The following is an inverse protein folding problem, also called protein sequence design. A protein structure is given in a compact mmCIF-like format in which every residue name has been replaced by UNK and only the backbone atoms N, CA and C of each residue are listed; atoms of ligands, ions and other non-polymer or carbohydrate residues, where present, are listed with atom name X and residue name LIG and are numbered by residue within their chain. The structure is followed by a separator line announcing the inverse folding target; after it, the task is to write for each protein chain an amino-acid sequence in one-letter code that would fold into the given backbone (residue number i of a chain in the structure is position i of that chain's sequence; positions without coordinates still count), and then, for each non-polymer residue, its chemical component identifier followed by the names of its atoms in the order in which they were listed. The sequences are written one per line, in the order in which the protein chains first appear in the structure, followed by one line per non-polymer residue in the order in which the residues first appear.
data_IF_476981942817
#
_entry.id   IF_476981942817
#
_cell.length_a   1.000
_cell.length_b   1.000
_cell.length_c   1.000
_cell.angle_alpha   90.00
_cell.angle_beta   90.00
_cell.angle_gamma   90.00
#
_symmetry.space_group_name_H-M   'P 1'
#
loop_
_entity.id
_entity.type
_entity.pdbx_description
1 polymer ?
#
# COMPACT_ATOMS: atom_id res chain seq x y z
N UNK A 1 17.13 8.68 3.35
CA UNK A 1 17.46 10.15 3.44
C UNK A 1 16.16 11.12 3.52
N UNK A 2 16.60 12.18 3.97
CA UNK A 2 15.50 13.18 4.25
C UNK A 2 15.00 13.66 3.05
N UNK A 3 15.05 13.94 1.96
CA UNK A 3 14.26 13.76 1.02
C UNK A 3 13.01 13.01 0.91
N UNK A 4 13.18 11.45 1.01
CA UNK A 4 12.27 10.42 1.36
C UNK A 4 11.27 10.67 2.37
N UNK A 5 11.63 11.47 3.61
CA UNK A 5 10.55 12.16 4.59
C UNK A 5 9.86 13.02 4.15
N UNK A 6 10.16 14.08 2.87
CA UNK A 6 9.12 14.49 2.43
C UNK A 6 8.10 13.81 1.74
N UNK A 7 8.22 12.69 1.01
CA UNK A 7 7.08 11.58 0.37
C UNK A 7 6.76 10.95 1.02
N UNK A 8 7.20 10.91 2.57
CA UNK A 8 6.36 10.20 3.73
C UNK A 8 5.44 11.11 4.59
N UNK A 9 5.70 12.55 4.41
CA UNK A 9 4.63 13.10 5.34
C UNK A 9 3.19 12.63 5.10
N UNK A 10 2.80 12.19 4.07
CA UNK A 10 1.23 11.55 4.05
C UNK A 10 1.01 10.20 4.65
N UNK A 11 1.96 9.38 4.64
CA UNK A 11 1.44 8.07 5.58
C UNK A 11 2.01 8.24 7.14
N UNK A 12 3.09 9.00 7.33
CA UNK A 12 3.40 9.38 8.88
C UNK A 12 1.96 9.90 9.38
N UNK A 13 1.20 11.23 8.28
CA UNK A 13 0.60 11.82 9.38
C UNK A 13 -1.08 11.72 9.45
N UNK A 14 -1.10 10.30 8.15
CA UNK A 14 -2.81 9.59 8.17
C UNK A 14 -2.29 8.33 8.14
N UNK A 15 -1.71 7.30 8.01
CA UNK A 15 -1.09 6.30 8.61
C UNK A 15 -0.63 6.21 10.07
N UNK A 16 0.62 6.30 10.38
CA UNK A 16 1.54 6.59 11.47
C UNK A 16 0.52 7.09 12.92
N UNK A 17 0.15 8.03 12.79
CA UNK A 17 -0.69 8.86 13.50
C UNK A 17 -2.01 8.68 13.83
N UNK A 18 -2.85 7.92 12.95
CA UNK A 18 -4.43 7.46 13.40
C UNK A 18 -4.65 6.44 14.00
N UNK A 19 -3.89 5.08 13.06
CA UNK A 19 -3.55 4.10 13.82
C UNK A 19 -2.91 3.73 14.67
N UNK A 20 -1.47 4.67 15.53
CA UNK A 20 -0.56 4.68 16.50
C UNK A 20 0.30 3.53 15.97
N UNK A 21 0.87 2.95 14.91
CA UNK A 21 1.86 1.94 14.47
C UNK A 21 3.12 2.65 14.90
N UNK A 22 3.59 1.32 16.22
CA UNK A 22 5.02 1.44 16.37
C UNK A 22 5.87 1.61 14.88
N UNK A 23 6.48 2.15 14.78
CA UNK A 23 7.31 2.31 13.45
C UNK A 23 8.54 3.72 13.61
N UNK A 24 9.62 2.56 13.65
CA UNK A 24 10.93 3.10 13.68
C UNK A 24 11.45 4.23 12.36
N UNK A 25 12.31 5.23 12.35
CA UNK A 25 12.56 6.25 11.26
C UNK A 25 13.80 6.16 11.18
N UNK A 26 15.03 5.97 10.03
CA UNK A 26 15.77 6.00 10.19
C UNK A 26 16.24 7.18 8.68
N UNK A 27 16.52 8.50 9.24
CA UNK A 27 16.89 9.39 8.63
C UNK A 27 17.72 10.14 8.17
N UNK A 28 18.71 9.73 7.15
CA UNK A 28 20.41 10.50 7.17
C UNK A 28 20.03 11.78 6.36
N UNK A 29 20.70 12.81 7.20
CA UNK A 29 20.67 14.00 7.12
C UNK A 29 21.78 14.71 6.11
N UNK A 30 20.97 14.93 4.94
CA UNK A 30 21.36 15.89 3.95
C UNK A 30 21.29 16.97 3.71
N UNK A 31 22.26 17.79 3.50
CA UNK A 31 22.46 19.38 3.52
C UNK A 31 22.17 20.52 5.13
N UNK A 32 22.46 19.51 5.77
CA UNK A 32 22.72 19.90 7.09
C UNK A 32 23.23 21.04 7.09
N UNK A 33 22.71 22.49 8.03
CA UNK A 33 23.58 23.45 8.46
C UNK A 33 25.07 23.93 8.60
N UNK A 34 26.07 24.55 7.89
CA UNK A 34 27.31 24.30 8.26
C UNK A 34 28.17 23.54 7.77
N UNK A 35 27.29 22.28 6.68
CA UNK A 35 28.48 21.55 5.62
C UNK A 35 27.90 21.47 4.31
N UNK A 36 29.20 21.11 3.13
CA UNK A 36 28.74 21.45 2.24
C UNK A 36 28.29 19.89 1.60
N UNK A 37 26.70 19.89 1.04
CA UNK A 37 26.39 19.34 0.14
C UNK A 37 25.54 19.78 -0.84
N UNK A 38 24.96 18.62 -1.83
CA UNK A 38 24.49 19.70 -3.32
C UNK A 38 23.34 20.85 -2.55
N UNK A 39 22.98 21.45 -3.91
CA UNK A 39 21.81 22.50 -3.47
C UNK A 39 20.49 22.25 -3.38
N UNK A 40 20.01 21.30 -4.32
CA UNK A 40 18.83 20.66 -3.56
C UNK A 40 18.45 20.33 -2.22
N UNK A 41 19.64 19.69 -1.46
CA UNK A 41 18.88 19.20 -0.48
C UNK A 41 19.12 20.48 0.68
N UNK A 42 19.81 21.74 0.29
CA UNK A 42 19.87 22.66 1.32
C UNK A 42 18.59 22.75 2.74
N UNK A 43 17.50 23.20 1.83
CA UNK A 43 15.79 23.38 2.22
C UNK A 43 15.76 22.18 3.70
N UNK A 44 15.98 21.16 2.42
CA UNK A 44 15.30 19.53 3.44
C UNK A 44 15.89 19.52 4.52
N UNK A 45 17.35 19.81 4.41
CA UNK A 45 18.06 19.93 5.43
C UNK A 45 17.89 20.98 6.88
N UNK A 46 18.02 22.10 6.27
CA UNK A 46 17.25 23.18 7.42
C UNK A 46 16.56 22.78 8.08
N UNK A 47 15.03 22.13 7.46
CA UNK A 47 13.72 21.83 8.09
C UNK A 47 13.54 20.45 8.91
N UNK A 48 14.42 19.33 8.44
CA UNK A 48 14.40 17.77 8.52
C UNK A 48 13.98 17.91 10.37
N UNK A 49 14.19 18.75 10.90
CA UNK A 49 14.22 18.13 12.44
C UNK A 49 12.74 19.04 12.61
N UNK A 50 12.34 20.22 12.32
CA UNK A 50 11.26 20.43 12.57
C UNK A 50 10.04 19.88 11.90
N UNK A 51 10.20 19.08 10.63
CA UNK A 51 9.22 18.82 9.71
C UNK A 51 8.75 17.06 10.56
N UNK A 52 9.90 16.51 11.38
CA UNK A 52 9.79 15.27 12.21
C UNK A 52 8.80 15.60 13.33
N UNK A 53 8.70 17.09 13.68
CA UNK A 53 8.07 17.80 15.06
C UNK A 53 6.64 17.85 14.67
N UNK A 54 6.90 18.64 13.16
CA UNK A 54 5.17 18.77 12.81
C UNK A 54 4.75 17.77 12.52
N UNK A 55 5.37 16.49 12.15
CA UNK A 55 4.61 15.68 11.74
C UNK A 55 4.24 14.60 12.82
N UNK A 56 4.56 15.06 14.69
CA UNK A 56 4.14 14.60 15.56
C UNK A 56 4.98 13.26 15.70
N UNK A 57 5.98 12.92 15.32
CA UNK A 57 6.78 12.47 15.64
C UNK A 57 7.85 12.48 16.39
N UNK A 58 8.06 11.46 17.62
CA UNK A 58 9.09 11.51 18.50
C UNK A 58 10.73 11.55 17.49
N UNK A 59 11.38 12.89 17.96
CA UNK A 59 12.82 12.93 16.74
C UNK A 59 14.05 13.28 18.08
N UNK A 60 14.71 11.63 17.26
CA UNK A 60 16.06 11.98 17.95
C UNK A 60 17.23 12.35 17.16
N UNK A 61 18.21 13.04 17.88
CA UNK A 61 19.32 12.66 16.47
C UNK A 61 20.31 11.72 17.27
N UNK A 62 20.89 11.09 15.83
CA UNK A 62 21.88 9.89 16.41
C UNK A 62 23.42 9.96 17.05
N UNK A 63 23.71 9.47 18.06
CA UNK A 63 24.54 9.43 18.39
C UNK A 63 24.94 7.52 18.99
N UNK A 64 26.07 7.34 18.88
CA UNK A 64 26.76 5.56 19.03
C UNK A 64 26.37 5.11 20.26
N UNK A 65 26.39 6.38 21.44
CA UNK A 65 25.85 6.37 22.98
C UNK A 65 24.63 6.64 23.12
N UNK A 66 23.56 5.02 23.92
CA UNK A 66 22.71 5.18 24.04
C UNK A 66 21.47 5.11 22.90
N UNK A 67 21.57 4.62 21.64
CA UNK A 67 21.03 4.90 20.44
C UNK A 67 20.34 3.60 20.30
N UNK A 68 21.15 2.31 20.93
CA UNK A 68 20.23 0.89 21.29
C UNK A 68 19.12 1.31 22.45
N UNK A 69 19.48 1.23 23.31
CA UNK A 69 18.95 1.60 24.37
C UNK A 69 17.55 2.57 24.00
N UNK A 70 17.73 3.72 23.76
CA UNK A 70 16.68 5.07 23.01
C UNK A 70 15.79 4.05 22.29
N UNK A 71 15.91 3.46 21.43
CA UNK A 71 15.51 2.66 20.00
C UNK A 71 14.45 1.64 21.33
N UNK A 72 15.19 0.63 21.80
CA UNK A 72 14.80 0.01 22.91
C UNK A 72 13.30 0.30 23.68
N UNK A 73 13.27 1.38 24.40
CA UNK A 73 12.61 2.18 25.13
C UNK A 73 11.09 2.79 24.01
N UNK A 74 11.28 3.19 22.88
CA UNK A 74 10.61 3.56 21.81
C UNK A 74 9.80 2.34 21.82
N UNK A 75 10.28 1.28 21.33
CA UNK A 75 9.53 -0.15 20.86
C UNK A 75 8.91 -0.25 22.00
N UNK A 76 9.03 -0.44 23.44
CA UNK A 76 8.33 -1.04 24.18
C UNK A 76 7.25 0.05 24.75
N UNK A 77 7.22 1.07 24.02
CA UNK A 77 6.26 2.58 24.00
C UNK A 77 5.07 2.01 23.11
N UNK A 78 5.91 1.51 22.38
CA UNK A 78 4.82 1.00 20.65
C UNK A 78 4.73 2.57 20.43
N UNK A 79 5.39 3.12 20.23
CA UNK A 79 4.88 4.80 19.37
C UNK A 79 5.90 4.71 17.77
N UNK A 80 5.60 5.74 17.06
CA UNK A 80 6.32 5.74 15.97
C UNK A 80 7.16 6.77 16.93
N UNK A 81 8.87 6.86 16.14
CA UNK A 81 9.86 7.68 16.56
C UNK A 81 10.57 7.84 14.91
N UNK A 82 11.86 8.66 15.12
CA UNK A 82 12.61 8.99 14.22
C UNK A 82 13.77 9.41 14.86
N UNK A 83 15.23 8.83 14.20
CA UNK A 83 16.51 9.41 14.44
C UNK A 83 16.73 9.80 12.59
N UNK A 84 17.47 11.00 13.47
CA UNK A 84 17.99 11.64 12.42
C UNK A 84 20.18 11.15 12.44
N UNK A 85 20.10 10.96 11.47
CA UNK A 85 22.00 10.17 11.24
C UNK A 85 22.62 11.62 10.63
N UNK A 86 23.39 11.60 10.56
CA UNK A 86 24.52 12.40 9.84
C UNK A 86 24.49 11.32 8.26
N UNK A 87 25.19 12.19 7.29
CA UNK A 87 25.36 11.68 6.32
C UNK A 87 26.60 10.50 5.51
N UNK A 88 26.48 9.68 5.75
CA UNK A 88 27.23 8.45 5.42
C UNK A 88 27.48 7.83 6.58
N UNK A 89 26.75 8.34 7.77
CA UNK A 89 26.53 7.31 8.77
C UNK A 89 26.38 5.75 8.71
N UNK A 90 25.34 5.56 7.34
CA UNK A 90 24.46 4.32 7.18
C UNK A 90 25.46 3.43 6.31
N UNK A 91 26.76 2.69 6.98
CA UNK A 91 27.66 2.04 5.85
C UNK A 91 27.25 0.38 6.08
N UNK A 92 27.88 -0.20 5.62
CA UNK A 92 28.14 -1.74 5.33
C UNK A 92 26.99 -2.61 4.80
N UNK A 93 25.71 -1.88 4.29
CA UNK A 93 24.96 -2.51 3.35
C UNK A 93 25.39 -2.96 1.52
N UNK A 94 24.73 -4.00 1.88
CA UNK A 94 25.07 -4.49 0.42
C UNK A 94 24.67 -3.29 -0.77
N UNK A 95 25.59 -3.57 -2.13
CA UNK A 95 25.57 -3.08 -2.89
C UNK A 95 24.69 -3.53 -4.23
N UNK A 96 24.40 -2.38 -4.78
CA UNK A 96 23.53 -3.04 -6.10
C UNK A 96 24.56 -3.73 -6.90
N UNK A 97 24.05 -5.45 -7.59
CA UNK A 97 25.07 -5.80 -8.75
C UNK A 97 24.96 -5.28 -10.32
N UNK A 98 25.76 -5.52 -10.41
CA UNK A 98 25.25 -4.94 -12.55
C UNK A 98 23.84 -4.80 -12.74
N UNK A 99 23.58 -3.85 -13.56
CA UNK A 99 22.33 -3.92 -14.41
C UNK A 99 22.33 -5.35 -15.24
N UNK A 100 21.68 -6.39 -14.80
CA UNK A 100 21.26 -7.36 -15.50
C UNK A 100 19.88 -7.22 -15.85
N UNK A 101 19.31 -7.52 -16.67
CA UNK A 101 17.31 -7.65 -17.34
C UNK A 101 17.06 -8.71 -16.94
N UNK A 102 16.91 -8.80 -15.65
CA UNK A 102 15.99 -10.29 -15.17
C UNK A 102 14.45 -10.28 -15.42
N UNK A 103 13.65 -9.33 -16.74
CA UNK A 103 12.28 -9.53 -17.17
C UNK A 103 12.04 -11.20 -17.91
N UNK A 104 11.32 -11.90 -16.59
CA UNK A 104 11.12 -13.08 -17.08
C UNK A 104 9.78 -12.83 -17.64
N UNK A 105 9.60 -12.73 -18.99
CA UNK A 105 8.71 -12.25 -20.10
C UNK A 105 7.84 -13.15 -19.82
N UNK A 106 6.52 -12.76 -19.13
CA UNK A 106 5.33 -12.89 -18.89
C UNK A 106 5.08 -12.63 -20.23
N UNK A 107 4.69 -13.72 -21.53
CA UNK A 107 3.75 -12.98 -22.30
C UNK A 107 2.45 -12.45 -22.20
N UNK A 108 2.51 -11.31 -22.74
CA UNK A 108 2.48 -10.29 -22.31
C UNK A 108 1.06 -10.26 -23.30
N UNK A 109 0.22 -10.87 -23.66
CA UNK A 109 -0.36 -10.69 -25.15
C UNK A 109 -1.41 -8.99 -24.44
N UNK A 110 -0.90 -7.91 -25.09
CA UNK A 110 -1.65 -6.79 -25.07
C UNK A 110 -2.85 -7.54 -25.52
N UNK A 111 -3.95 -7.03 -24.93
CA UNK A 111 -5.50 -7.33 -25.24
C UNK A 111 -5.80 -6.54 -26.12
N UNK A 112 -5.93 -6.61 -27.62
CA UNK A 112 -6.05 -5.62 -28.42
C UNK A 112 -6.94 -4.61 -28.05
N UNK A 113 -6.96 -3.10 -28.14
CA UNK A 113 -7.40 -2.38 -27.46
C UNK A 113 -9.25 -2.47 -27.08
N UNK A 114 -9.47 -3.09 -26.64
CA UNK A 114 -11.20 -3.62 -26.85
C UNK A 114 -11.69 -2.27 -25.99
N UNK A 115 -12.33 -1.98 -26.74
CA UNK A 115 -13.61 -0.96 -25.79
C UNK A 115 -14.20 -1.46 -24.86
N UNK A 116 -13.42 -1.77 -23.58
CA UNK A 116 -13.68 -2.12 -22.17
C UNK A 116 -15.04 -1.21 -21.88
N UNK A 117 -16.36 -1.74 -21.72
CA UNK A 117 -17.95 -1.32 -21.02
C UNK A 117 -17.74 -2.02 -19.92
N UNK A 118 -17.49 -1.13 -18.24
CA UNK A 118 -17.91 -1.86 -17.00
C UNK A 118 -19.49 -2.16 -17.70
N UNK A 119 -19.70 -3.23 -16.97
CA UNK A 119 -20.68 -3.81 -16.55
C UNK A 119 -21.03 -4.01 -15.22
N UNK A 120 -20.01 -3.68 -14.02
CA UNK A 120 -20.70 -3.94 -12.44
C UNK A 120 -20.00 -2.75 -12.32
N UNK A 121 -20.59 -2.34 -10.90
CA UNK A 121 -20.44 -0.97 -10.23
C UNK A 121 -19.06 -1.64 -8.96
N UNK A 122 -18.29 -0.48 -8.61
CA UNK A 122 -17.34 -0.96 -7.42
C UNK A 122 -18.31 -1.71 -6.18
N UNK A 123 -19.50 -1.88 -5.69
CA UNK A 123 -20.06 -2.36 -4.94
C UNK A 123 -20.48 -3.69 -4.98
N UNK A 124 -21.25 -3.72 -6.36
CA UNK A 124 -21.15 -5.16 -6.90
C UNK A 124 -19.89 -5.64 -7.56
N UNK A 125 -18.70 -5.30 -7.15
CA UNK A 125 -18.00 -5.82 -7.59
C UNK A 125 -17.09 -6.51 -6.55
N UNK A 126 -17.09 -5.32 -5.02
CA UNK A 126 -16.79 -5.49 -3.92
C UNK A 126 -17.57 -7.12 -3.35
N UNK A 127 -18.66 -7.29 -3.42
CA UNK A 127 -19.75 -8.40 -3.37
C UNK A 127 -19.38 -9.27 -3.84
N UNK A 128 -18.60 -9.64 -5.33
CA UNK A 128 -18.37 -11.06 -5.62
C UNK A 128 -17.07 -11.02 -5.12
N UNK A 129 -16.19 -10.64 -4.17
CA UNK A 129 -15.21 -10.99 -3.80
C UNK A 129 -15.09 -11.14 -2.10
N UNK A 130 -17.01 -11.54 -1.53
CA UNK A 130 -16.93 -11.73 -0.41
C UNK A 130 -16.73 -13.32 -0.44
N UNK A 131 -17.04 -13.81 -1.17
CA UNK A 131 -16.36 -15.38 -1.41
C UNK A 131 -15.32 -15.66 -1.18
N UNK A 132 -14.46 -15.54 -1.50
CA UNK A 132 -13.51 -14.98 -1.28
C UNK A 132 -12.38 -14.71 -0.08
N UNK A 133 -13.05 -13.42 0.40
CA UNK A 133 -12.45 -12.95 1.82
C UNK A 133 -12.81 -13.41 3.03
N UNK A 134 -13.58 -14.82 3.37
CA UNK A 134 -14.78 -15.20 4.14
C UNK A 134 -14.29 -16.72 4.09
N UNK A 135 -13.82 -17.24 3.06
CA UNK A 135 -12.95 -18.70 2.89
C UNK A 135 -12.59 -18.86 4.00
N UNK A 136 -12.63 -20.45 3.62
CA UNK A 136 -11.58 -21.13 4.69
C UNK A 136 -10.27 -20.66 4.88
N UNK A 137 -9.92 -20.31 3.64
CA UNK A 137 -8.67 -20.13 3.62
C UNK A 137 -8.21 -18.30 3.55
N UNK A 138 -9.37 -17.79 3.78
CA UNK A 138 -8.99 -16.02 3.81
C UNK A 138 -8.24 -15.28 3.80
N UNK A 139 -7.79 -14.64 3.11
CA UNK A 139 -6.47 -13.78 3.10
C UNK A 139 -6.58 -12.45 4.07
N UNK A 140 -5.27 -12.19 4.49
CA UNK A 140 -5.14 -10.98 4.79
C UNK A 140 -5.26 -9.68 3.82
N UNK A 141 -6.95 -9.25 4.11
CA UNK A 141 -7.00 -7.95 3.06
C UNK A 141 -6.49 -6.51 4.19
N UNK A 142 -6.34 -6.23 2.50
CA UNK A 142 -5.79 -4.32 2.93
C UNK A 142 -6.79 -3.77 2.10
N UNK A 143 -7.71 -2.83 2.43
CA UNK A 143 -8.48 -2.12 1.41
C UNK A 143 -8.20 -0.67 1.21
N UNK A 144 -8.00 0.08 0.31
CA UNK A 144 -7.21 1.24 0.10
C UNK A 144 -8.52 2.54 0.49
N UNK A 145 -8.16 3.48 0.28
CA UNK A 145 -8.67 4.70 0.97
C UNK A 145 -10.04 5.18 0.41
N UNK A 146 -10.80 6.25 0.76
CA UNK A 146 -12.01 6.51 0.02
C UNK A 146 -12.97 5.50 0.14
N UNK A 147 -13.90 5.45 -0.65
CA UNK A 147 -15.31 4.80 -1.09
C UNK A 147 -15.21 3.61 -1.08
N UNK A 148 -14.34 2.64 -1.63
CA UNK A 148 -13.66 1.08 -1.43
C UNK A 148 -13.80 0.75 -0.53
N UNK A 149 -13.15 1.37 0.37
CA UNK A 149 -13.13 0.72 2.34
C UNK A 149 -14.35 0.76 3.31
N UNK A 150 -15.42 1.78 2.46
CA UNK A 150 -16.49 2.06 3.44
C UNK A 150 -17.66 1.89 2.95
N UNK A 151 -17.57 1.29 1.61
CA UNK A 151 -18.56 0.01 0.79
C UNK A 151 -18.41 -1.31 1.34
N UNK A 152 -16.86 -2.06 1.20
CA UNK A 152 -16.67 -3.23 1.76
C UNK A 152 -17.04 -3.80 3.49
N UNK A 153 -16.99 -1.80 4.27
CA UNK A 153 -17.44 -2.55 5.52
C UNK A 153 -18.84 -2.29 5.63
N UNK A 154 -19.34 -1.35 4.97
CA UNK A 154 -20.97 -1.65 5.10
C UNK A 154 -21.50 -2.80 4.59
N UNK A 155 -20.69 -3.66 3.76
CA UNK A 155 -21.01 -5.16 2.91
C UNK A 155 -21.08 -5.77 3.87
N UNK A 156 -20.01 -5.82 4.83
CA UNK A 156 -19.49 -6.84 5.33
C UNK A 156 -18.83 -7.16 6.87
N UNK A 157 -18.78 -5.98 7.22
CA UNK A 157 -18.18 -5.66 8.99
C UNK A 157 -18.17 -4.55 9.36
N UNK A 158 -19.80 -4.32 9.25
CA UNK A 158 -20.71 -3.77 9.83
C UNK A 158 -20.70 -4.13 12.06
N UNK A 159 -21.16 -5.10 11.78
CA UNK A 159 -20.83 -5.94 13.10
C UNK A 159 -19.35 -6.30 13.87
N UNK A 160 -17.86 -5.72 13.38
CA UNK A 160 -16.82 -5.71 13.23
C UNK A 160 -16.02 -7.29 13.76
N UNK A 161 -16.74 -8.15 12.82
CA UNK A 161 -16.06 -9.64 13.16
C UNK A 161 -15.20 -10.10 11.94
N UNK A 162 -15.03 -9.07 11.54
CA UNK A 162 -14.01 -9.53 10.18
C UNK A 162 -12.96 -8.80 10.57
N UNK A 163 -12.01 -9.67 11.31
CA UNK A 163 -10.73 -9.62 11.72
C UNK A 163 -9.74 -9.57 10.95
N UNK A 164 -9.78 -9.81 9.85
CA UNK A 164 -8.84 -10.79 8.75
C UNK A 164 -8.80 -8.89 7.75
N UNK A 165 -9.59 -8.07 7.79
CA UNK A 165 -9.77 -7.00 7.31
C UNK A 165 -8.78 -5.43 8.00
N UNK A 166 -8.24 -4.93 6.99
CA UNK A 166 -7.41 -3.92 7.51
C UNK A 166 -7.96 -2.72 6.48
N UNK A 167 -8.60 -1.75 6.83
CA UNK A 167 -9.58 -0.56 6.49
C UNK A 167 -8.08 0.55 5.86
N UNK A 168 -7.65 1.04 4.93
CA UNK A 168 -6.77 1.94 4.95
C UNK A 168 -7.64 3.20 4.84
N UNK A 169 -7.60 4.31 5.91
CA UNK A 169 -8.52 5.47 5.74
C UNK A 169 -7.43 6.60 5.37
N UNK A 170 -6.28 6.92 5.75
CA UNK A 170 -5.43 7.52 5.15
C UNK A 170 -4.32 7.19 4.16
N UNK A 171 -3.32 7.79 3.99
CA UNK A 171 -2.10 7.24 3.28
C UNK A 171 -2.33 6.45 1.76
N UNK A 172 -2.91 7.63 1.04
CA UNK A 172 -2.95 6.97 -0.68
C UNK A 172 -1.79 6.90 -1.08
N UNK A 173 -2.42 5.68 -1.62
CA UNK A 173 -1.08 5.35 -2.49
C UNK A 173 0.12 3.66 -1.69
N UNK A 174 -0.29 3.55 -0.15
CA UNK A 174 0.62 2.86 0.42
C UNK A 174 -0.58 1.40 0.77
N UNK A 175 -1.60 1.09 -0.22
CA UNK A 175 -2.12 -0.03 0.12
C UNK A 175 -1.39 -1.06 -0.21
N UNK A 176 -0.99 -1.27 -1.46
CA UNK A 176 0.06 -2.20 -2.20
C UNK A 176 1.56 -2.12 -1.09
N UNK A 177 1.94 -1.03 -0.95
CA UNK A 177 3.46 -1.38 0.01
C UNK A 177 3.03 -1.59 1.64
N UNK A 178 2.18 -1.41 1.91
CA UNK A 178 1.69 -1.99 3.28
C UNK A 178 1.36 -3.33 2.98
N UNK A 179 0.66 -3.50 2.12
CA UNK A 179 0.09 -5.33 2.17
C UNK A 179 1.49 -5.85 1.73
N UNK A 180 2.76 -5.47 0.60
CA UNK A 180 3.70 -6.10 0.47
C UNK A 180 4.85 -6.56 1.59
N UNK A 181 4.52 -5.30 2.52
CA UNK A 181 4.86 -5.82 4.06
C UNK A 181 4.62 -6.87 4.78
N UNK A 182 2.96 -6.58 4.88
CA UNK A 182 2.19 -7.99 5.00
C UNK A 182 3.14 -9.40 4.67
N UNK A 183 2.92 -9.43 3.42
CA UNK A 183 3.03 -10.51 2.70
C UNK A 183 4.52 -11.17 3.16
N UNK A 184 5.23 -10.47 3.09
CA UNK A 184 6.95 -10.61 3.34
C UNK A 184 7.48 -10.59 4.89
N UNK A 185 6.25 -10.64 5.70
CA UNK A 185 6.10 -11.28 6.87
C UNK A 185 5.72 -12.71 7.35
N UNK A 186 4.83 -13.02 6.75
CA UNK A 186 4.13 -14.06 7.40
C UNK A 186 3.77 -14.98 5.81
N UNK A 187 3.17 -16.22 5.98
CA UNK A 187 2.95 -17.38 4.66
C UNK A 187 1.58 -17.15 4.23
N UNK A 188 0.93 -16.98 4.69
CA UNK A 188 -0.53 -16.64 4.47
C UNK A 188 -0.75 -16.23 3.68
N UNK A 189 -1.81 -16.27 2.50
CA UNK A 189 -2.17 -15.18 1.41
C UNK A 189 -2.54 -13.48 2.08
N UNK A 190 -2.05 -12.86 1.05
CA UNK A 190 -2.43 -11.26 1.05
C UNK A 190 -2.91 -10.80 0.04
N UNK A 191 -4.67 -10.16 0.31
CA UNK A 191 -5.29 -9.50 -0.90
C UNK A 191 -5.12 -7.80 -0.94
N UNK A 192 -4.35 -7.52 -1.74
CA UNK A 192 -4.37 -5.61 -1.62
C UNK A 192 -5.95 -5.79 -2.93
N UNK A 193 -6.73 -4.28 -1.64
CA UNK A 193 -8.34 -3.91 -2.80
C UNK A 193 -7.40 -2.47 -2.69
N UNK A 194 -7.27 -2.01 -4.16
CA UNK A 194 -7.02 -0.93 -4.44
C UNK A 194 -7.74 -0.01 -5.46
N UNK A 195 -7.73 0.89 -5.40
CA UNK A 195 -8.40 2.06 -6.82
C UNK A 195 -6.69 2.52 -7.64
N UNK A 196 -7.37 3.08 -8.78
CA UNK A 196 -6.78 3.17 -9.68
C UNK A 196 -6.15 4.66 -9.02
N UNK A 197 -6.80 5.32 -8.58
CA UNK A 197 -6.21 6.80 -8.53
C UNK A 197 -5.32 6.68 -7.73
N UNK A 198 -5.66 5.99 -6.38
CA UNK A 198 -4.49 5.30 -5.58
C UNK A 198 -3.21 4.86 -5.53
N UNK A 199 -3.46 3.33 -6.28
CA UNK A 199 -2.09 3.04 -7.00
C UNK A 199 -1.31 4.39 -7.91
N UNK A 200 -2.18 4.95 -8.40
CA UNK A 200 -1.23 6.36 -9.52
C UNK A 200 -0.58 6.91 -8.58
N UNK A 201 -0.93 7.17 -7.58
CA UNK A 201 0.00 8.47 -6.59
C UNK A 201 1.23 7.64 -5.99
N UNK A 202 1.36 5.93 -6.44
CA UNK A 202 2.65 5.35 -6.19
C UNK A 202 2.95 4.33 -6.81
N UNK A 203 2.49 4.50 -8.17
CA UNK A 203 2.82 3.52 -8.97
C UNK A 203 3.95 2.85 -9.37
N UNK A 204 5.25 3.44 -8.78
CA UNK A 204 6.84 2.94 -8.55
C UNK A 204 6.65 1.76 -7.89
N UNK A 205 5.63 1.51 -6.69
CA UNK A 205 5.25 0.31 -6.03
C UNK A 205 5.02 -0.90 -6.48
N UNK A 206 4.60 -1.08 -7.95
CA UNK A 206 4.85 -2.13 -8.76
C UNK A 206 6.19 -2.77 -9.33
N UNK A 207 6.97 -2.11 -9.36
CA UNK A 207 8.54 -2.31 -9.37
C UNK A 207 8.43 -2.91 -8.23
N UNK A 208 8.89 -2.36 -6.91
CA UNK A 208 8.63 -3.29 -6.17
C UNK A 208 8.56 -4.23 -5.19
N UNK A 209 7.16 -4.24 -5.98
CA UNK A 209 6.01 -5.99 -5.38
C UNK A 209 6.96 -6.76 -6.75
N UNK A 210 7.25 -6.53 -7.99
CA UNK A 210 7.75 -7.64 -9.04
C UNK A 210 9.06 -8.19 -8.86
N UNK A 211 9.93 -7.35 -8.22
CA UNK A 211 11.63 -7.53 -8.15
C UNK A 211 11.55 -7.96 -6.51
N UNK A 212 10.58 -8.05 -5.50
CA UNK A 212 10.24 -8.96 -4.51
C UNK A 212 9.77 -10.28 -4.67
N UNK A 213 8.92 -10.19 -5.60
CA UNK A 213 8.62 -12.05 -6.23
C UNK A 213 7.35 -12.84 -5.10
N UNK A 214 7.08 -11.96 -4.31
CA UNK A 214 6.10 -12.11 -3.02
C UNK A 214 5.14 -13.53 -3.34
N UNK A 215 5.42 -14.90 -3.20
CA UNK A 215 4.27 -15.79 -3.85
C UNK A 215 3.10 -15.62 -3.18
N UNK A 216 2.58 -15.40 -2.07
CA UNK A 216 1.72 -15.19 -1.46
C UNK A 216 1.18 -13.98 -1.47
N UNK A 217 1.28 -12.78 -2.21
CA UNK A 217 0.42 -11.31 -2.80
C UNK A 217 0.04 -11.24 -3.63
N UNK A 218 -1.28 -10.96 -3.79
CA UNK A 218 -2.37 -10.89 -4.69
C UNK A 218 -2.51 -9.62 -4.54
N UNK A 219 -3.00 -8.50 -5.64
CA UNK A 219 -3.40 -7.63 -5.75
C UNK A 219 -5.15 -7.54 -6.37
N UNK A 220 -5.65 -6.54 -6.58
CA UNK A 220 -6.81 -6.34 -6.70
C UNK A 220 -7.24 -4.50 -7.21
N UNK A 221 -6.88 -4.21 -8.53
CA UNK A 221 -7.76 -2.94 -8.92
C UNK A 221 -8.65 -2.34 -9.25
N UNK A 222 -9.81 -1.74 -8.74
CA UNK A 222 -11.29 -1.56 -8.93
C UNK A 222 -10.83 -0.22 -9.59
N UNK A 223 -10.96 -0.07 -10.83
CA UNK A 223 -10.91 1.03 -11.61
C UNK A 223 -11.91 1.21 -12.16
N UNK A 224 -12.28 2.81 -11.88
CA UNK A 224 -13.43 3.38 -12.07
C UNK A 224 -13.24 4.44 -13.02
N UNK A 225 -11.73 5.13 -13.43
CA UNK A 225 -11.40 6.35 -14.08
C UNK A 225 -11.43 7.73 -13.09
N UNK A 226 -11.29 7.33 -12.15
CA UNK A 226 -11.78 8.95 -11.13
C UNK A 226 -11.59 8.47 -9.76
N UNK A 227 -10.83 9.91 -9.36
CA UNK A 227 -11.06 10.45 -7.35
C UNK A 227 -12.27 10.46 -7.39
N UNK A 228 -13.07 9.30 -7.21
CA UNK A 228 -14.59 9.46 -6.97
C UNK A 228 -15.03 10.02 -5.24
N UNK A 229 -13.80 9.99 -4.91
CA UNK A 229 -13.96 9.99 -3.21
C UNK A 229 -13.59 11.52 -2.62
N UNK A 230 -13.16 12.21 -3.86
CA UNK A 230 -13.06 13.97 -3.71
C UNK A 230 -13.07 14.77 -4.80
N UNK A 231 -14.12 14.28 -5.71
CA UNK A 231 -14.88 15.37 -6.85
C UNK A 231 -15.45 14.54 -8.00
N UNK A 232 -14.77 13.35 -8.13
CA UNK A 232 -14.91 12.69 -8.86
C UNK A 232 -14.27 12.98 -10.19
N UNK A 233 -13.07 13.78 -10.50
CA UNK A 233 -11.56 13.91 -11.43
C UNK A 233 -11.27 13.06 -11.90
N UNK A 234 -10.99 13.11 -13.64
CA UNK A 234 -10.15 11.86 -14.42
C UNK A 234 -9.06 11.70 -13.72
N UNK A 235 -9.01 10.08 -13.55
CA UNK A 235 -7.70 9.52 -13.26
C UNK A 235 -7.07 9.44 -14.51
N UNK A 236 -5.68 8.88 -14.65
CA UNK A 236 -4.59 8.73 -16.49
C UNK A 236 -5.38 7.31 -16.31
N UNK A 237 -6.07 6.66 -15.71
CA UNK A 237 -6.31 5.07 -15.75
C UNK A 237 -6.65 5.00 -17.12
N UNK A 238 -7.59 5.69 -17.50
CA UNK A 238 -7.75 5.26 -19.16
C UNK A 238 -7.46 5.59 -20.29
N UNK A 239 -6.00 6.00 -20.04
CA UNK A 239 -4.97 5.92 -20.80
C UNK A 239 -3.85 4.86 -20.82
N UNK A 240 -3.86 4.34 -20.06
CA UNK A 240 -3.23 3.06 -19.58
C UNK A 240 -3.50 1.74 -19.03
N UNK A 241 -2.70 0.71 -19.16
CA UNK A 241 -3.05 -0.68 -18.45
C UNK A 241 -2.26 -1.20 -17.38
N UNK A 242 -2.64 -0.89 -16.54
CA UNK A 242 -1.92 -0.92 -15.20
C UNK A 242 -1.83 -2.71 -15.23
N UNK A 243 -2.61 -3.32 -15.74
CA UNK A 243 -1.89 -4.82 -15.47
C UNK A 243 -1.06 -5.49 -16.54
N UNK A 244 -1.06 -4.44 -17.75
CA UNK A 244 0.50 -4.60 -18.62
C UNK A 244 1.59 -3.76 -17.96
N UNK A 245 1.51 -2.39 -16.88
CA UNK A 245 2.25 -2.32 -16.26
C UNK A 245 2.83 -3.00 -15.10
N UNK A 246 2.21 -4.01 -14.90
CA UNK A 246 2.33 -4.45 -13.60
C UNK A 246 3.20 -6.36 -14.42
N UNK A 247 2.65 -6.47 -15.21
CA UNK A 247 3.90 -7.39 -15.87
C UNK A 247 5.05 -7.01 -16.50
N UNK A 248 5.11 -6.00 -16.77
CA UNK A 248 6.42 -5.19 -16.79
C UNK A 248 7.45 -5.13 -16.35
N UNK A 249 6.87 -4.81 -14.73
CA UNK A 249 7.42 -4.92 -13.15
C UNK A 249 7.81 -6.20 -12.65
N UNK A 250 7.18 -7.41 -13.30
CA UNK A 250 7.39 -8.70 -13.23
C UNK A 250 6.92 -9.22 -12.41
N UNK A 251 5.40 -8.99 -12.41
CA UNK A 251 4.44 -10.06 -11.87
C UNK A 251 4.13 -11.13 -12.56
N UNK A 252 4.01 -11.98 -11.83
CA UNK A 252 3.86 -13.33 -12.30
C UNK A 252 3.02 -13.77 -13.53
N UNK A 253 1.65 -12.97 -12.94
CA UNK A 253 0.45 -12.68 -13.67
C UNK A 253 -0.23 -11.96 -13.42
N UNK A 254 -1.23 -10.55 -14.53
CA UNK A 254 -1.98 -9.97 -14.76
C UNK A 254 -2.65 -10.06 -15.62
N UNK A 255 -4.27 -9.32 -15.15
CA UNK A 255 -5.53 -9.39 -16.34
C UNK A 255 -6.17 -7.98 -15.97
N UNK A 256 -7.00 -7.77 -17.28
CA UNK A 256 -7.84 -6.56 -17.04
C UNK A 256 -9.49 -7.28 -17.60
N UNK A 257 -10.23 -7.11 -16.67
CA UNK A 257 -11.82 -7.81 -17.06
C UNK A 257 -12.41 -6.83 -16.87
N UNK A 258 -13.86 -6.52 -17.65
CA UNK A 258 -14.88 -5.71 -17.03
C UNK A 258 -16.16 -6.24 -16.99
N UNK A 259 -16.24 -7.91 -16.66
CA UNK A 259 -17.44 -8.02 -16.67
C UNK A 259 -17.64 -9.04 -15.33
N UNK A 260 -18.64 -9.46 -14.95
CA UNK A 260 -18.81 -10.62 -13.64
C UNK A 260 -18.16 -11.68 -13.58
N UNK A 261 -18.80 -12.48 -14.98
CA UNK A 261 -18.32 -13.96 -15.09
C UNK A 261 -16.57 -14.08 -15.21
N UNK A 262 -15.91 -12.56 -16.00
CA UNK A 262 -13.91 -13.04 -16.26
C UNK A 262 -13.76 -12.19 -15.00
N UNK A 263 -13.94 -11.35 -14.23
CA UNK A 263 -14.08 -11.17 -12.88
C UNK A 263 -13.73 -12.47 -12.04
N UNK A 264 -14.81 -13.03 -11.51
CA UNK A 264 -14.98 -14.41 -10.91
C UNK A 264 -14.12 -15.43 -11.23
N UNK A 265 -13.70 -15.79 -12.73
CA UNK A 265 -13.14 -16.49 -13.18
C UNK A 265 -11.62 -16.59 -12.82
N UNK A 266 -11.15 -14.99 -13.03
CA UNK A 266 -9.70 -14.55 -13.12
C UNK A 266 -9.22 -14.54 -11.75
N UNK A 267 -10.34 -13.95 -10.66
CA UNK A 267 -10.11 -14.09 -9.55
C UNK A 267 -10.19 -15.37 -9.01
N UNK A 268 -10.41 -16.62 -8.84
CA UNK A 268 -10.77 -17.76 -8.69
C UNK A 268 -8.78 -18.52 -9.20
N UNK A 269 -8.81 -18.18 -10.27
CA UNK A 269 -7.31 -18.81 -11.27
C UNK A 269 -6.12 -18.06 -10.65
N UNK A 270 -6.33 -16.66 -9.73
CA UNK A 270 -5.45 -15.85 -9.52
C UNK A 270 -5.20 -15.68 -7.96
N UNK A 271 -6.31 -16.50 -6.91
CA UNK A 271 -6.05 -16.85 -5.79
C UNK A 271 -5.25 -18.54 -5.35
N UNK A 272 -5.54 -19.26 -6.81
CA UNK A 272 -5.06 -20.48 -7.07
C UNK A 272 -3.64 -20.55 -6.89
N UNK A 273 -2.62 -19.58 -7.77
CA UNK A 273 -1.68 -19.04 -8.23
C UNK A 273 -0.68 -18.52 -6.93
N UNK A 274 0.80 -19.08 -7.50
CA UNK A 274 1.27 -18.23 -6.78
C UNK A 274 1.90 -16.98 -7.19
N UNK A 275 1.19 -15.71 -6.60
CA UNK A 275 1.62 -14.51 -6.51
C UNK A 275 3.53 -14.14 -7.11
N UNK A 276 3.83 -12.86 -7.07
CA UNK A 276 2.94 -11.71 -6.79
C UNK A 276 1.75 -11.31 -8.17
N UNK A 277 0.43 -11.61 -8.65
CA UNK A 277 -0.48 -11.45 -9.33
C UNK A 277 -1.34 -9.98 -9.09
N UNK A 278 -2.21 -9.45 -10.53
CA UNK A 278 -2.57 -8.63 -10.65
C UNK A 278 -4.08 -8.67 -11.72
N UNK A 279 -5.51 -8.39 -10.61
CA UNK A 279 -6.45 -8.20 -10.91
C UNK A 279 -6.83 -6.80 -11.16
N UNK A 280 -7.15 -5.85 -12.45
CA UNK A 280 -7.46 -5.20 -12.53
C UNK A 280 -9.17 -5.29 -13.14
N UNK A 281 -9.98 -4.81 -12.24
CA UNK A 281 -11.67 -4.80 -12.90
C UNK A 281 -12.05 -3.31 -13.22
N UNK A 282 -12.18 -3.28 -14.24
CA UNK A 282 -13.10 -1.98 -14.44
C UNK A 282 -14.56 -2.22 -14.26
N UNK A 283 -14.51 -0.64 -13.26
CA UNK A 283 -15.75 -0.86 -12.92
C UNK A 283 -16.58 0.53 -13.38
N UNK A 284 -17.88 0.36 -12.73
CA UNK A 284 -18.62 1.94 -13.25
C UNK A 284 -18.33 3.03 -11.82
N UNK A 285 -18.30 4.15 -12.28
CA UNK A 285 -18.38 5.44 -11.69
C UNK A 285 -19.58 5.22 -10.48
N UNK A 286 -19.45 5.68 -9.82
CA UNK A 286 -20.38 6.06 -8.93
C UNK A 286 -20.45 5.20 -7.38
N UNK A 287 -21.19 5.81 -6.26
CA UNK A 287 -21.75 5.15 -5.15
C UNK A 287 -23.11 5.15 -4.59
N UNK A 288 -23.42 5.01 -3.36
CA UNK A 288 -24.69 4.58 -3.11
C UNK A 288 -24.61 6.07 -2.21
N UNK A 289 -25.83 6.65 -2.27
CA UNK A 289 -26.34 8.41 -1.85
C UNK A 289 -26.32 7.88 -0.63
N UNK A 290 -26.63 6.86 0.38
CA UNK A 290 -26.48 7.02 1.86
C UNK A 290 -25.09 6.12 2.35
N UNK A 291 -23.85 5.81 1.44
CA UNK A 291 -22.61 5.28 1.38
C UNK A 291 -22.24 6.17 3.20
N UNK A 292 -22.32 5.23 4.05
CA UNK A 292 -21.59 5.87 5.59
C UNK A 292 -20.18 6.05 5.28
N UNK A 293 -19.93 5.95 7.16
CA UNK A 293 -18.16 5.58 7.14
C UNK A 293 -18.13 4.69 8.07
N UNK A 294 -16.93 3.69 8.33
CA UNK A 294 -16.61 3.07 9.19
C UNK A 294 -17.01 3.52 10.84
N UNK A 295 -17.41 2.55 11.75
CA UNK A 295 -17.94 3.40 12.84
C UNK A 295 -16.44 2.27 14.05
N UNK A 296 -15.98 1.51 13.53
CA UNK A 296 -14.73 1.13 14.06
C UNK A 296 -13.64 1.68 13.66
N UNK A 297 -13.05 2.56 15.47
CA UNK A 297 -11.87 3.65 15.07
C UNK A 297 -10.44 2.66 14.09
N UNK A 298 -9.90 3.94 13.90
CA UNK A 298 -8.67 3.27 12.93
C UNK A 298 -7.92 2.51 13.94
N UNK A 299 -7.41 3.13 15.55
CA UNK A 299 -6.93 2.38 15.85
C UNK A 299 -7.62 1.01 16.36
N UNK A 300 -8.59 0.90 16.68
CA UNK A 300 -9.34 -0.62 16.81
C UNK A 300 -8.75 -1.45 15.90
N UNK A 301 -9.30 -1.07 14.58
CA UNK A 301 -9.35 -1.69 13.73
C UNK A 301 -7.75 -2.34 12.82
N UNK A 302 -6.60 -1.56 13.36
CA UNK A 302 -5.66 -1.76 13.74
C UNK A 302 -5.07 -2.84 14.46
N UNK A 303 -5.35 -2.87 15.99
CA UNK A 303 -5.06 -3.84 17.42
C UNK A 303 -5.80 -4.87 16.48
N UNK A 304 -6.98 -4.94 16.11
CA UNK A 304 -7.74 -6.43 15.65
C UNK A 304 -7.13 -6.84 14.21
N UNK A 305 -6.98 -6.23 13.32
CA UNK A 305 -6.08 -6.92 12.36
C UNK A 305 -5.03 -7.42 12.59
N UNK A 306 -3.75 -6.96 13.61
CA UNK A 306 -2.94 -7.13 14.50
C UNK A 306 -2.75 -8.32 14.76
N UNK A 307 -3.65 -8.75 15.65
CA UNK A 307 -4.03 -9.50 16.48
C UNK A 307 -4.46 -11.01 16.01
N UNK A 308 -5.19 -10.41 14.70
CA UNK A 308 -5.80 -11.58 13.58
C UNK A 308 -4.07 -12.17 13.24
N UNK A 309 -3.26 -11.61 11.97
CA UNK A 309 -2.13 -11.40 11.62
C UNK A 309 -1.33 -12.57 12.59
N UNK A 310 -1.28 -12.61 13.77
CA UNK A 310 -0.06 -12.77 14.63
C UNK A 310 -1.18 -14.45 14.86
N UNK A 311 -2.43 -14.34 14.72
CA UNK A 311 -2.82 -15.95 15.20
C UNK A 311 -2.90 -16.62 13.66
N UNK A 312 -2.59 -16.29 12.78
CA UNK A 312 -2.75 -16.92 11.75
C UNK A 312 -1.42 -16.69 10.92
N UNK A 313 -0.40 -16.66 11.67
CA UNK A 313 1.06 -16.77 10.64
C UNK A 313 1.50 -17.77 9.35
#
# INVERSE_FOLDING_TARGET
QNSGLGNAVNPITSLLYIYKMPTVLLVSHRGKPGEKDEPQHERMGQITEELIKLCGIEGHYFSDDGFASSLKDVLGRGVPAGWVFPKDCLTGGPKAPPVELHVETSTAATPPRAKYSPEVSREEALRLLLPVLNGKDAPAVVSTTGKMSRELYELDDQDHTKANRFYMVGSMGCAASFSLGIARARQGKVLCLDGDGALLMKLGTLATVGLTKQKNFHHVVLDNGAHESTGGQLTASPGMDTALIALACGYKSAATVCTPDAMLKTLEEQMASDGPTLLRVLVKSGARKDLGRPKLSPRDGYIRFRDWLAANR
#
